data_IF_297540253539
#
_entry.id   IF_297540253539
#
_cell.length_a   1.000
_cell.length_b   1.000
_cell.length_c   1.000
_cell.angle_alpha   90.00
_cell.angle_beta   90.00
_cell.angle_gamma   90.00
#
_symmetry.space_group_name_H-M   'P 1'
#
loop_
_entity.id
_entity.type
_entity.pdbx_description
1 polymer ?
#
# COMPACT_ATOMS: atom_id res chain seq x y z
N UNK A 1 -0.59 -72.65 -2.29
CA UNK A 1 0.66 -71.65 -1.97
C UNK A 1 0.92 -71.45 -3.28
N UNK A 2 0.73 -70.15 -2.94
CA UNK A 2 1.00 -69.52 -4.34
C UNK A 2 1.88 -68.50 -3.82
N UNK A 3 3.43 -68.83 -4.24
CA UNK A 3 4.68 -67.90 -4.55
C UNK A 3 4.54 -66.90 -5.14
N UNK A 4 4.57 -65.16 -4.78
CA UNK A 4 4.80 -64.02 -5.18
C UNK A 4 5.91 -63.81 -5.75
N UNK A 5 6.31 -63.56 -6.70
CA UNK A 5 7.36 -63.36 -7.97
C UNK A 5 7.82 -61.56 -7.81
N UNK A 6 8.98 -61.12 -6.89
CA UNK A 6 9.04 -60.01 -6.95
C UNK A 6 9.20 -59.29 -8.54
N UNK A 7 8.47 -58.08 -8.57
CA UNK A 7 8.69 -57.04 -9.59
C UNK A 7 9.44 -55.94 -9.18
N UNK A 8 10.55 -55.61 -9.72
CA UNK A 8 11.84 -54.61 -9.77
C UNK A 8 11.18 -53.12 -10.17
N UNK A 9 11.62 -52.34 -9.43
CA UNK A 9 12.07 -50.36 -9.97
C UNK A 9 10.08 -49.91 -10.21
N UNK A 10 10.33 -48.59 -9.61
CA UNK A 10 11.74 -47.53 -9.79
C UNK A 10 10.99 -46.44 -8.44
N UNK A 11 12.00 -46.17 -8.11
CA UNK A 11 11.89 -45.37 -6.98
C UNK A 11 12.31 -44.07 -7.55
N UNK A 12 11.84 -43.16 -7.62
CA UNK A 12 11.77 -41.64 -8.47
C UNK A 12 11.99 -40.88 -7.17
N UNK A 13 13.66 -40.72 -7.29
CA UNK A 13 14.43 -39.93 -6.28
C UNK A 13 13.85 -38.83 -6.26
N UNK A 14 12.84 -38.20 -5.81
CA UNK A 14 12.81 -36.72 -6.42
C UNK A 14 13.21 -35.98 -5.05
N UNK A 15 14.32 -36.12 -5.09
CA UNK A 15 14.83 -34.64 -4.38
C UNK A 15 14.52 -33.39 -4.70
N UNK A 16 12.92 -32.86 -4.35
CA UNK A 16 12.79 -31.07 -4.60
C UNK A 16 13.60 -30.73 -3.46
N UNK A 17 14.69 -29.92 -4.21
CA UNK A 17 15.06 -28.90 -3.48
C UNK A 17 13.86 -27.99 -3.18
N UNK A 18 13.45 -28.00 -1.90
CA UNK A 18 12.91 -27.15 -1.61
C UNK A 18 13.39 -25.52 -1.42
N UNK A 19 13.51 -25.09 -2.68
CA UNK A 19 13.66 -23.40 -2.75
C UNK A 19 12.91 -22.89 -1.23
N UNK A 20 13.09 -22.26 -0.22
CA UNK A 20 12.18 -21.60 0.47
C UNK A 20 11.52 -20.54 -0.38
N UNK A 21 10.62 -21.04 -0.59
CA UNK A 21 9.88 -19.63 -1.34
C UNK A 21 9.11 -18.64 -0.09
N UNK A 22 10.49 -18.15 -0.51
CA UNK A 22 9.78 -16.53 0.80
C UNK A 22 9.03 -15.93 0.00
N UNK A 23 8.03 -15.92 1.15
CA UNK A 23 6.86 -15.86 1.26
C UNK A 23 6.73 -13.77 1.08
N UNK A 24 6.42 -13.33 -0.11
CA UNK A 24 6.61 -11.88 -0.32
C UNK A 24 5.66 -11.22 1.17
N UNK A 25 6.44 -10.67 2.38
CA UNK A 25 5.63 -9.90 2.78
C UNK A 25 5.55 -8.55 2.50
N UNK A 26 4.08 -8.49 2.43
CA UNK A 26 4.21 -6.83 1.62
C UNK A 26 2.97 -5.84 2.44
N UNK A 27 3.77 -4.32 3.18
CA UNK A 27 3.34 -4.20 4.21
C UNK A 27 2.04 -3.52 3.63
N UNK A 28 1.37 -2.84 4.30
CA UNK A 28 -0.42 -1.89 3.36
C UNK A 28 -0.20 -1.02 4.80
N UNK A 29 -0.06 0.26 4.77
CA UNK A 29 -0.17 1.53 5.51
C UNK A 29 -1.43 2.57 5.21
N UNK A 30 -2.83 1.72 6.66
CA UNK A 30 -3.37 2.72 6.20
C UNK A 30 -3.58 3.64 7.40
N UNK A 31 -4.52 4.64 6.84
CA UNK A 31 -5.23 5.93 7.53
C UNK A 31 -6.36 6.33 7.97
N UNK A 32 -7.42 5.31 8.09
CA UNK A 32 -8.56 5.34 8.39
C UNK A 32 -9.49 4.29 7.93
N UNK A 33 -11.00 4.59 8.02
CA UNK A 33 -12.22 3.87 7.32
C UNK A 33 -13.19 4.72 6.87
N UNK A 34 -12.76 5.19 5.36
CA UNK A 34 -13.51 6.01 4.87
C UNK A 34 -13.16 7.15 3.89
N UNK A 35 -13.35 7.24 2.31
CA UNK A 35 -12.99 8.00 1.74
C UNK A 35 -12.45 9.66 2.43
N UNK A 36 -13.38 10.14 3.05
CA UNK A 36 -12.82 11.56 3.70
C UNK A 36 -12.23 11.82 4.53
N UNK A 37 -12.32 11.21 5.49
CA UNK A 37 -11.24 11.18 7.14
C UNK A 37 -10.76 10.40 6.70
N UNK A 38 -10.41 8.63 6.35
CA UNK A 38 -8.93 8.02 6.17
C UNK A 38 -9.07 6.84 5.01
N UNK A 39 -8.50 5.99 5.12
CA UNK A 39 -8.17 5.14 3.78
C UNK A 39 -9.47 5.17 2.91
N UNK A 40 -9.47 4.88 1.81
CA UNK A 40 -10.48 4.87 0.55
C UNK A 40 -10.74 3.19 0.57
N UNK A 41 -11.94 3.04 0.93
CA UNK A 41 -11.82 1.43 1.12
C UNK A 41 -12.22 0.54 -0.17
N UNK A 42 -12.12 1.17 -1.36
CA UNK A 42 -12.50 0.63 -2.43
C UNK A 42 -11.04 0.12 -2.93
N UNK A 43 -10.07 0.91 -3.07
CA UNK A 43 -8.65 1.11 -3.33
C UNK A 43 -8.32 0.13 -2.32
N UNK A 44 -8.04 0.18 -0.74
CA UNK A 44 -7.43 -0.89 0.09
C UNK A 44 -8.07 -1.93 -0.65
N UNK A 45 -9.78 -2.54 -0.77
CA UNK A 45 -9.84 -4.09 -1.27
C UNK A 45 -9.18 -4.32 -2.70
N UNK A 46 -9.19 -3.25 -3.46
CA UNK A 46 -8.45 -3.82 -5.00
C UNK A 46 -6.71 -4.09 -4.60
N UNK A 47 -6.51 -3.40 -3.88
CA UNK A 47 -4.52 -3.73 -3.58
C UNK A 47 -5.07 -5.47 -2.48
N UNK A 48 -5.67 -5.44 -2.08
CA UNK A 48 -5.72 -6.92 -1.17
C UNK A 48 -5.87 -7.43 -1.98
N UNK A 49 -7.03 -7.63 -2.73
CA UNK A 49 -7.55 -8.91 -3.84
C UNK A 49 -6.22 -9.19 -4.90
N UNK A 50 -5.68 -7.84 -5.49
CA UNK A 50 -4.76 -7.93 -6.40
C UNK A 50 -3.13 -8.74 -5.81
N UNK A 51 -2.74 -8.27 -4.45
CA UNK A 51 -1.58 -8.84 -3.86
C UNK A 51 -2.16 -10.14 -3.44
N UNK A 52 -3.03 -10.97 -3.23
CA UNK A 52 -4.15 -11.95 -3.02
C UNK A 52 -4.19 -13.00 -4.14
N UNK A 53 -4.51 -12.06 -5.06
CA UNK A 53 -4.16 -13.40 -6.23
C UNK A 53 -2.69 -13.17 -6.74
N UNK A 54 -1.68 -12.84 -6.24
CA UNK A 54 -0.22 -12.44 -6.51
C UNK A 54 0.53 -13.62 -5.42
N UNK A 55 -0.27 -14.11 -4.94
CA UNK A 55 0.29 -15.09 -3.52
C UNK A 55 1.02 -14.32 -2.75
N UNK A 56 0.86 -12.48 -2.49
CA UNK A 56 1.33 -11.71 -1.65
C UNK A 56 0.85 -12.23 -0.05
N UNK A 57 1.87 -12.31 0.73
CA UNK A 57 1.45 -11.84 2.23
C UNK A 57 1.03 -10.64 2.62
N UNK A 58 0.10 -10.39 3.07
CA UNK A 58 -0.18 -8.62 3.72
C UNK A 58 -0.35 -8.82 4.89
N UNK A 59 0.52 -7.19 5.54
CA UNK A 59 0.34 -7.02 6.62
C UNK A 59 -0.04 -5.75 7.27
N UNK A 60 -1.35 -4.95 7.41
CA UNK A 60 -1.67 -4.13 7.69
C UNK A 60 -1.42 -3.17 8.56
N UNK A 61 -0.89 -1.87 8.47
CA UNK A 61 -0.43 -0.98 9.45
C UNK A 61 -1.38 0.20 9.85
N UNK A 62 -1.46 0.79 10.93
CA UNK A 62 -1.74 2.49 11.01
C UNK A 62 -1.05 3.36 12.00
N UNK A 63 -1.22 4.11 11.87
CA UNK A 63 -0.54 5.00 13.38
C UNK A 63 -1.48 5.09 14.36
N UNK A 64 -1.21 5.02 15.57
CA UNK A 64 -2.03 4.72 16.36
C UNK A 64 -1.83 6.17 17.27
N UNK A 65 -2.78 7.04 16.38
CA UNK A 65 -3.06 8.55 16.56
C UNK A 65 -4.60 9.17 16.47
N UNK A 66 -5.29 10.37 17.59
CA UNK A 66 -6.44 10.43 16.26
C UNK A 66 -6.82 11.30 15.78
N UNK A 67 -7.97 10.36 14.79
CA UNK A 67 -8.37 11.13 13.35
C UNK A 67 -8.54 12.61 13.49
N UNK A 68 -7.59 13.46 12.31
CA UNK A 68 -8.00 14.99 12.32
C UNK A 68 -9.51 15.31 12.42
N UNK A 69 -10.68 14.58 11.75
CA UNK A 69 -12.03 14.88 11.43
C UNK A 69 -12.79 13.65 11.01
N UNK A 70 -13.72 13.09 12.05
CA UNK A 70 -14.82 12.42 11.61
C UNK A 70 -15.74 12.95 10.45
N UNK A 71 -16.14 11.86 9.38
CA UNK A 71 -16.98 12.98 8.43
C UNK A 71 -18.13 11.83 8.26
N UNK A 72 -19.41 12.24 8.63
CA UNK A 72 -20.56 11.77 8.15
C UNK A 72 -20.24 11.57 6.48
N UNK A 73 -20.02 10.76 5.76
CA UNK A 73 -20.16 9.85 4.32
C UNK A 73 -21.06 10.24 3.36
N UNK A 74 -22.54 10.27 3.97
CA UNK A 74 -23.70 10.26 3.29
C UNK A 74 -24.19 12.02 3.27
N UNK A 75 -23.31 12.54 4.05
CA UNK A 75 -23.51 14.29 3.94
C UNK A 75 -22.34 14.74 3.36
N UNK A 76 -21.35 14.09 3.48
CA UNK A 76 -19.87 15.20 3.13
C UNK A 76 -19.30 15.97 4.22
N UNK A 77 -20.27 15.62 5.77
CA UNK A 77 -19.89 17.05 6.38
C UNK A 77 -19.21 16.47 7.73
N UNK A 78 -18.50 17.01 8.71
CA UNK A 78 -18.03 16.83 9.68
C UNK A 78 -19.18 16.35 10.63
N UNK A 79 -18.79 15.40 11.28
CA UNK A 79 -19.72 15.30 12.51
C UNK A 79 -19.08 15.20 13.58
N UNK A 80 -19.83 15.91 15.06
CA UNK A 80 -19.60 16.06 15.93
C UNK A 80 -19.81 14.48 16.51
N UNK A 81 -18.52 13.61 17.19
CA UNK A 81 -18.26 12.50 17.67
C UNK A 81 -17.59 12.97 18.43
N UNK A 82 -17.11 12.15 19.24
CA UNK A 82 -15.84 11.96 20.50
C UNK A 82 -14.95 11.54 19.32
N UNK A 83 -13.53 11.88 19.67
CA UNK A 83 -12.11 11.34 19.28
C UNK A 83 -12.36 9.90 18.98
N UNK A 84 -12.08 9.47 17.87
CA UNK A 84 -11.53 8.91 16.66
C UNK A 84 -10.16 8.21 16.57
N UNK A 85 -9.41 7.03 16.48
CA UNK A 85 -8.22 7.03 17.25
C UNK A 85 -8.17 6.11 15.24
N UNK A 86 -7.01 6.36 14.56
CA UNK A 86 -6.72 6.00 13.00
C UNK A 86 -6.63 4.36 13.35
N UNK A 87 -5.69 3.80 14.25
CA UNK A 87 -5.33 2.61 14.30
C UNK A 87 -6.98 1.58 14.48
N UNK A 88 -7.79 2.38 14.91
CA UNK A 88 -8.99 1.39 15.51
C UNK A 88 -9.84 1.31 14.64
N UNK A 89 -9.86 2.71 13.50
CA UNK A 89 -10.89 2.53 12.59
C UNK A 89 -10.18 1.60 11.35
N UNK A 90 -9.25 2.06 11.01
CA UNK A 90 -8.41 0.74 10.09
C UNK A 90 -8.63 -0.58 10.29
N UNK A 91 -8.62 -1.00 11.73
CA UNK A 91 -9.06 -2.38 12.39
C UNK A 91 -10.07 -2.56 11.39
N UNK A 92 -11.14 -1.89 10.92
CA UNK A 92 -12.00 -2.06 10.33
C UNK A 92 -11.59 -3.44 9.00
N UNK A 93 -11.13 -2.44 7.70
CA UNK A 93 -10.56 -2.89 6.72
C UNK A 93 -9.83 -4.18 6.91
N UNK A 94 -9.02 -4.24 8.25
CA UNK A 94 -7.59 -5.21 8.57
C UNK A 94 -8.95 -6.26 9.09
N UNK A 95 -10.24 -6.15 9.16
CA UNK A 95 -10.72 -7.59 10.05
C UNK A 95 -9.90 -7.79 11.42
N UNK A 96 -9.48 -6.80 12.26
CA UNK A 96 -9.18 -6.90 13.28
C UNK A 96 -7.28 -7.36 13.27
N UNK A 97 -6.81 -7.16 11.96
CA UNK A 97 -5.38 -8.28 12.07
C UNK A 97 -4.64 -6.97 11.30
N UNK A 98 -4.43 -5.96 12.71
CA UNK A 98 -3.69 -4.46 12.39
C UNK A 98 -2.56 -4.50 13.44
N UNK A 99 -1.48 -3.38 13.36
CA UNK A 99 0.10 -3.18 14.27
C UNK A 99 -0.25 -1.87 13.70
N UNK A 100 0.00 -1.24 14.99
CA UNK A 100 1.08 -0.21 15.02
C UNK A 100 1.81 0.01 14.32
N UNK A 101 1.68 1.12 13.48
CA UNK A 101 3.32 1.65 12.45
C UNK A 101 4.55 1.98 12.56
N UNK A 102 4.48 2.37 14.67
CA UNK A 102 5.21 2.43 15.05
C UNK A 102 6.04 0.75 14.55
N UNK A 103 5.87 -0.63 14.95
CA UNK A 103 6.13 -1.52 14.76
C UNK A 103 6.67 -2.17 13.85
N UNK A 104 6.16 -1.56 12.09
CA UNK A 104 6.70 -1.62 10.75
C UNK A 104 7.97 -1.64 11.09
N UNK A 105 8.76 -3.11 11.06
CA UNK A 105 10.22 -3.44 10.11
C UNK A 105 10.46 -3.79 8.86
N UNK A 106 10.99 -2.85 7.83
CA UNK A 106 11.41 -3.13 6.93
C UNK A 106 12.01 -4.20 6.51
N UNK A 107 12.83 -5.02 7.62
CA UNK A 107 13.47 -6.23 7.67
C UNK A 107 12.41 -7.35 6.65
N UNK A 108 11.13 -7.03 7.18
CA UNK A 108 10.07 -8.19 7.66
C UNK A 108 9.37 -8.29 6.10
N UNK A 109 9.40 -7.17 5.05
CA UNK A 109 8.71 -6.97 3.91
C UNK A 109 9.41 -6.48 2.89
N UNK A 110 8.81 -6.79 1.90
CA UNK A 110 9.66 -6.52 0.48
C UNK A 110 9.25 -5.66 -0.49
N UNK A 111 7.89 -5.08 0.26
CA UNK A 111 7.48 -3.62 -0.55
C UNK A 111 6.14 -2.82 0.57
N UNK A 112 6.49 -1.64 0.66
CA UNK A 112 5.35 -0.98 1.01
C UNK A 112 3.85 0.13 0.37
N UNK A 113 2.82 -0.42 0.82
CA UNK A 113 2.13 0.69 0.07
C UNK A 113 0.84 1.56 0.84
N UNK A 114 0.87 2.61 0.45
CA UNK A 114 -0.33 3.24 0.71
C UNK A 114 -1.11 3.26 -0.53
N UNK A 115 -2.38 2.69 0.66
CA UNK A 115 -3.86 3.27 -0.20
C UNK A 115 -4.21 4.95 0.12
N UNK A 116 -5.07 5.66 -0.87
CA UNK A 116 -5.50 6.22 -1.48
C UNK A 116 -6.64 7.02 0.08
N UNK A 117 -7.07 8.11 -0.46
CA UNK A 117 -8.48 8.70 0.92
C UNK A 117 -7.87 9.74 1.01
N UNK A 118 -8.58 10.82 1.68
CA UNK A 118 -8.37 11.74 2.51
C UNK A 118 -7.28 12.14 3.97
N UNK A 119 -7.54 10.53 4.66
CA UNK A 119 -6.83 10.27 5.56
C UNK A 119 -5.01 10.47 5.55
N UNK A 120 -4.64 10.31 3.93
CA UNK A 120 -3.39 10.32 3.97
C UNK A 120 -3.44 11.92 3.91
N UNK A 121 -3.63 12.83 3.48
CA UNK A 121 -3.58 14.17 3.56
C UNK A 121 -4.06 14.82 5.37
N UNK A 122 -4.74 14.08 5.93
CA UNK A 122 -4.92 14.61 7.13
C UNK A 122 -4.46 13.73 8.32
N UNK A 123 -4.13 12.71 8.06
CA UNK A 123 -3.46 11.39 9.49
C UNK A 123 -2.26 10.99 9.48
N UNK A 124 -2.06 11.59 7.71
CA UNK A 124 -0.85 10.38 7.58
C UNK A 124 0.48 12.28 7.25
N UNK A 125 -0.13 12.63 7.16
CA UNK A 125 0.13 14.18 6.93
C UNK A 125 -0.32 15.67 7.20
N UNK A 126 -0.09 16.57 7.29
CA UNK A 126 -0.48 17.67 7.91
C UNK A 126 -0.99 18.50 6.48
N UNK A 127 -0.71 17.72 5.48
CA UNK A 127 -1.51 18.37 3.94
C UNK A 127 -2.63 19.27 3.94
N UNK A 128 -3.85 18.57 4.56
CA UNK A 128 -5.26 18.81 4.48
C UNK A 128 -5.41 20.49 5.36
N UNK A 129 -4.08 20.91 6.04
CA UNK A 129 -4.03 22.36 6.46
C UNK A 129 -3.34 23.08 6.14
N UNK A 130 -1.90 22.47 6.19
CA UNK A 130 -0.55 23.09 5.72
C UNK A 130 0.01 23.62 4.03
N UNK A 131 -0.73 22.02 3.76
CA UNK A 131 -1.07 22.93 1.64
C UNK A 131 0.76 22.15 1.46
N UNK A 132 1.50 22.90 0.54
CA UNK A 132 2.46 22.68 0.11
C UNK A 132 3.45 22.76 0.95
N UNK A 133 3.29 23.38 2.38
CA UNK A 133 4.08 23.62 3.34
C UNK A 133 4.24 22.29 4.69
N UNK A 134 3.05 21.31 4.34
CA UNK A 134 2.82 20.46 4.83
C UNK A 134 4.32 19.50 5.67
N UNK A 135 3.69 18.37 7.01
CA UNK A 135 4.87 17.60 6.86
C UNK A 135 4.10 16.36 7.10
N UNK A 136 5.19 15.47 6.89
CA UNK A 136 4.25 13.49 6.91
C UNK A 136 4.86 13.54 8.94
N UNK A 137 4.00 12.60 9.27
CA UNK A 137 4.13 11.91 10.56
C UNK A 137 5.56 11.85 10.48
N UNK A 138 5.71 11.53 11.75
CA UNK A 138 7.26 10.32 11.75
C UNK A 138 7.66 8.85 11.92
N UNK A 139 6.33 8.57 11.98
CA UNK A 139 6.39 7.43 11.65
C UNK A 139 6.22 6.56 10.34
N UNK A 140 5.38 8.03 9.44
CA UNK A 140 5.39 7.68 7.99
C UNK A 140 6.94 7.96 6.91
N UNK A 141 7.31 9.45 7.92
CA UNK A 141 8.70 9.38 7.16
C UNK A 141 9.99 8.73 7.41
N UNK A 142 9.84 7.95 8.80
CA UNK A 142 10.93 7.02 8.76
C UNK A 142 10.36 5.78 8.09
N UNK A 143 8.97 5.27 7.95
CA UNK A 143 9.11 4.07 6.19
C UNK A 143 9.51 4.28 5.50
N UNK A 144 8.88 5.16 4.71
CA UNK A 144 9.55 5.93 3.42
C UNK A 144 11.32 5.64 3.28
N UNK A 145 11.97 6.10 4.18
CA UNK A 145 13.23 6.35 4.67
C UNK A 145 13.87 4.80 4.51
N UNK A 146 13.43 4.06 5.77
CA UNK A 146 13.89 2.55 5.36
C UNK A 146 13.56 1.53 4.15
N UNK A 147 12.00 1.93 3.97
CA UNK A 147 12.23 1.19 2.33
C UNK A 147 13.02 1.52 1.34
N UNK A 148 13.27 3.37 1.63
CA UNK A 148 13.95 3.47 0.02
C UNK A 148 15.64 3.33 0.57
N UNK A 149 16.09 3.30 1.55
CA UNK A 149 17.56 3.03 2.06
C UNK A 149 17.48 1.59 1.62
N UNK A 150 16.47 0.47 2.32
CA UNK A 150 16.45 -1.13 1.49
C UNK A 150 16.13 -1.12 0.18
N UNK A 151 16.49 -0.11 -0.73
CA UNK A 151 15.70 -0.28 -2.22
C UNK A 151 14.52 -1.23 -2.17
N UNK A 152 13.71 -0.82 -1.36
CA UNK A 152 12.23 -2.17 -1.59
C UNK A 152 11.54 -1.02 -2.02
N UNK A 153 10.33 -1.87 -3.32
CA UNK A 153 9.54 -0.70 -3.53
C UNK A 153 8.52 -0.33 -2.35
N UNK A 154 8.06 1.49 -3.43
CA UNK A 154 7.13 1.98 -2.19
C UNK A 154 5.95 2.28 -3.34
N UNK A 155 4.60 2.06 -3.30
CA UNK A 155 3.69 2.80 -3.61
C UNK A 155 2.60 3.48 -3.07
N UNK A 156 2.53 4.65 -3.86
CA UNK A 156 1.48 5.34 -3.39
C UNK A 156 0.33 5.58 -4.14
N UNK A 157 -1.13 5.22 -3.82
CA UNK A 157 -2.13 5.38 -4.95
C UNK A 157 -2.64 6.34 -4.15
N UNK A 158 -2.96 7.07 -5.27
CA UNK A 158 -3.08 8.33 -5.24
C UNK A 158 -4.63 9.09 -6.30
N UNK A 159 -5.59 9.41 -5.93
CA UNK A 159 -6.68 9.80 -6.60
C UNK A 159 -6.62 11.58 -6.83
N UNK A 160 -5.86 12.56 -5.99
CA UNK A 160 -5.83 13.60 -6.51
C UNK A 160 -4.40 13.93 -6.46
N UNK A 161 -4.18 14.58 -8.29
CA UNK A 161 -3.09 15.26 -9.07
C UNK A 161 -2.35 16.54 -7.77
N UNK A 162 -2.81 16.81 -6.92
CA UNK A 162 -2.36 17.87 -6.43
C UNK A 162 -1.35 17.87 -4.98
N UNK A 163 -1.73 17.00 -4.41
CA UNK A 163 -1.57 16.52 -3.03
C UNK A 163 0.13 16.14 -2.75
N UNK A 164 0.45 16.19 -3.46
CA UNK A 164 2.35 15.26 -3.40
C UNK A 164 3.10 15.59 -4.05
N UNK A 165 3.82 16.80 -4.49
CA UNK A 165 4.37 17.17 -5.25
C UNK A 165 5.61 17.80 -4.24
N UNK A 166 5.37 18.05 -2.19
CA UNK A 166 6.19 17.81 -1.80
C UNK A 166 6.62 16.80 -0.72
N UNK A 167 6.08 15.51 -1.15
CA UNK A 167 6.50 14.11 -0.88
C UNK A 167 6.82 13.26 -1.43
N UNK A 168 7.14 13.64 -3.01
CA UNK A 168 8.00 13.04 -4.13
C UNK A 168 9.53 13.86 -4.50
N UNK A 169 9.16 15.17 -4.02
CA UNK A 169 10.23 16.01 -4.40
C UNK A 169 11.80 15.40 -3.87
N UNK A 170 11.98 14.96 -2.83
CA UNK A 170 13.03 14.23 -1.76
C UNK A 170 13.37 12.99 -2.76
N UNK A 171 13.81 13.02 -4.28
CA UNK A 171 14.60 12.33 -5.02
C UNK A 171 14.22 10.53 -5.00
N UNK A 172 12.88 10.34 -4.69
CA UNK A 172 12.73 8.99 -3.97
C UNK A 172 12.22 8.41 -5.78
N UNK A 173 12.51 7.07 -5.97
CA UNK A 173 11.89 6.36 -7.15
C UNK A 173 10.32 5.57 -6.38
N UNK A 174 9.65 6.44 -6.77
CA UNK A 174 7.65 6.14 -6.31
C UNK A 174 7.46 5.64 -7.67
N UNK A 175 7.32 4.47 -7.53
CA UNK A 175 6.22 4.11 -8.64
C UNK A 175 4.48 4.63 -8.36
N UNK A 176 3.98 5.21 -9.00
CA UNK A 176 2.65 5.92 -8.95
C UNK A 176 1.42 5.23 -10.32
N UNK A 177 1.07 4.55 -9.42
CA UNK A 177 -0.14 3.93 -10.05
C UNK A 177 -1.58 4.60 -10.24
N UNK A 178 -1.96 4.91 -11.76
CA UNK A 178 -3.02 6.19 -11.96
C UNK A 178 -4.17 5.16 -12.18
N UNK A 179 -5.44 5.29 -11.70
CA UNK A 179 -6.77 4.98 -12.32
C UNK A 179 -7.47 6.11 -12.51
N UNK A 180 -8.21 6.71 -13.66
CA UNK A 180 -8.13 7.52 -14.42
C UNK A 180 -9.85 7.27 -14.10
N UNK A 181 -10.61 8.19 -13.46
CA UNK A 181 -12.19 8.12 -13.29
C UNK A 181 -12.69 9.37 -14.36
N UNK A 182 -12.81 9.09 -15.75
CA UNK A 182 -13.23 10.22 -16.86
C UNK A 182 -14.27 11.01 -16.40
N UNK A 183 -14.16 11.76 -16.36
CA UNK A 183 -14.89 13.08 -15.87
C UNK A 183 -14.31 14.77 -16.52
N UNK A 184 -14.68 14.78 -17.97
CA UNK A 184 -13.72 15.88 -18.46
C UNK A 184 -13.90 17.47 -18.53
N UNK A 185 -12.66 17.89 -17.83
CA UNK A 185 -12.55 18.98 -18.00
C UNK A 185 -11.84 19.46 -19.22
N UNK A 186 -11.54 20.23 -19.46
CA UNK A 186 -11.05 21.17 -20.99
C UNK A 186 -9.65 21.49 -20.09
N UNK A 187 -8.27 21.18 -20.60
CA UNK A 187 -7.27 21.39 -20.76
C UNK A 187 -6.44 20.67 -20.33
N UNK A 188 -6.41 19.17 -20.20
CA UNK A 188 -4.93 18.48 -20.00
C UNK A 188 -4.82 17.31 -20.98
N UNK A 189 -4.19 18.13 -22.31
CA UNK A 189 -3.20 17.64 -22.78
C UNK A 189 -1.71 16.42 -22.43
N UNK A 190 -2.16 15.50 -22.65
CA UNK A 190 -1.10 14.23 -21.98
C UNK A 190 -0.04 14.55 -21.81
N UNK A 191 0.66 14.62 -20.21
CA UNK A 191 1.98 14.20 -20.01
C UNK A 191 2.01 12.90 -19.46
N UNK A 192 2.82 12.02 -20.47
CA UNK A 192 3.35 10.89 -20.96
C UNK A 192 4.41 11.06 -21.44
N UNK A 193 5.55 11.78 -21.00
CA UNK A 193 7.29 11.98 -21.56
C UNK A 193 7.97 11.98 -20.66
N UNK A 194 8.26 11.28 -20.30
CA UNK A 194 9.84 11.00 -20.11
C UNK A 194 10.56 12.06 -19.32
N UNK A 195 11.19 11.46 -18.21
CA UNK A 195 11.81 11.61 -17.31
C UNK A 195 13.15 10.65 -17.83
N UNK A 196 14.01 11.07 -18.87
CA UNK A 196 15.00 10.29 -19.62
C UNK A 196 16.32 10.09 -18.16
N UNK A 197 16.91 8.92 -18.31
CA UNK A 197 18.11 8.59 -17.44
C UNK A 197 17.86 7.87 -15.97
N UNK A 198 17.26 6.64 -16.11
CA UNK A 198 17.86 5.30 -15.35
C UNK A 198 17.57 4.04 -16.31
N UNK A 199 18.57 3.20 -16.16
CA UNK A 199 18.67 2.20 -16.73
C UNK A 199 17.57 1.37 -16.65
N UNK A 200 17.50 0.24 -17.91
CA UNK A 200 16.40 -0.08 -18.08
C UNK A 200 16.11 -1.43 -17.58
N UNK A 201 15.02 -1.21 -16.34
CA UNK A 201 14.14 -2.91 -15.82
C UNK A 201 13.63 -3.18 -16.76
N UNK A 202 13.77 -4.26 -17.84
CA UNK A 202 13.01 -5.17 -18.04
C UNK A 202 10.94 -5.32 -17.87
N UNK A 203 10.44 -4.15 -18.64
CA UNK A 203 8.84 -4.86 -18.88
C UNK A 203 8.61 -5.72 -19.11
N UNK A 204 8.66 -7.30 -18.33
CA UNK A 204 7.52 -8.01 -17.79
C UNK A 204 6.25 -7.81 -18.00
N UNK A 205 5.35 -7.55 -18.79
CA UNK A 205 4.35 -7.74 -19.32
C UNK A 205 3.47 -8.53 -18.19
N UNK A 206 2.03 -7.78 -17.83
CA UNK A 206 1.23 -8.39 -17.13
C UNK A 206 -0.19 -7.29 -17.09
N UNK A 207 -0.88 -6.90 -18.48
CA UNK A 207 -2.04 -6.68 -18.88
C UNK A 207 -2.95 -8.10 -18.00
N UNK A 208 -3.56 -7.15 -17.10
CA UNK A 208 -5.59 -7.50 -17.50
C UNK A 208 -5.72 -7.44 -15.97
#
# INVERSE_FOLDING_TARGET
TMKIETSTAYRLNVTTAFHSVRVSGKALVLSGCGVYDGTEIHEASAILVHLSRGGAEVRMFAPDVSQMHVIDHGKGQPKSRGEVNVLSESARIARGNITDLAKLNVSNHDAVIFPGGFGAAKNLSTFAIDGKDCNVIKEVERVLKDFHKARKPIRLVIIYYYLYEPMILGRWEVAICWYYTSHHCPGSQTYCQRSHHILPVQTSSLLF
#
